data_IF_442069394996
#
_entry.id   IF_442069394996
#
_cell.length_a   1.000
_cell.length_b   1.000
_cell.length_c   1.000
_cell.angle_alpha   90.00
_cell.angle_beta   90.00
_cell.angle_gamma   90.00
#
_symmetry.space_group_name_H-M   'P 1'
#
loop_
_entity.id
_entity.type
_entity.pdbx_description
1 polymer ?
#
# COMPACT_ATOMS: atom_id res chain seq x y z
N UNK A 1 52.76 -31.00 19.16
CA UNK A 1 51.41 -29.63 19.27
C UNK A 1 51.44 -30.03 17.69
N UNK A 2 49.67 -30.15 17.61
CA UNK A 2 49.34 -30.17 16.21
C UNK A 2 48.31 -28.50 15.73
N UNK A 3 49.14 -28.28 14.69
CA UNK A 3 48.51 -27.03 14.74
C UNK A 3 46.62 -27.29 13.94
N UNK A 4 45.73 -26.54 14.39
CA UNK A 4 44.55 -26.61 14.57
C UNK A 4 44.46 -25.58 13.15
N UNK A 5 43.96 -26.05 11.94
CA UNK A 5 43.28 -25.13 10.87
C UNK A 5 41.78 -24.42 11.34
N UNK A 6 41.27 -23.46 10.95
CA UNK A 6 40.57 -22.65 11.12
C UNK A 6 39.55 -23.53 10.27
N UNK A 7 38.44 -24.06 10.94
CA UNK A 7 37.26 -24.17 10.04
C UNK A 7 36.39 -23.22 9.63
N UNK A 8 36.26 -22.99 8.30
CA UNK A 8 35.27 -21.53 8.11
C UNK A 8 33.82 -21.95 8.15
N UNK A 9 33.54 -21.12 8.83
CA UNK A 9 31.94 -20.85 9.59
C UNK A 9 31.19 -19.86 7.98
N UNK A 10 30.43 -20.70 7.42
CA UNK A 10 29.72 -20.71 6.42
C UNK A 10 28.77 -20.11 6.92
N UNK A 11 28.40 -18.57 6.79
CA UNK A 11 27.35 -18.05 6.73
C UNK A 11 26.08 -18.08 5.77
N UNK A 12 25.35 -18.86 6.23
CA UNK A 12 24.02 -18.97 4.90
C UNK A 12 23.29 -17.97 5.35
N UNK A 13 23.81 -16.73 4.44
CA UNK A 13 22.25 -15.37 3.89
C UNK A 13 21.55 -15.86 3.40
N UNK A 14 20.46 -16.25 3.86
CA UNK A 14 19.69 -16.36 3.52
C UNK A 14 18.67 -14.93 2.85
N UNK A 15 18.97 -14.74 1.48
CA UNK A 15 18.55 -13.79 0.92
C UNK A 15 16.83 -13.33 1.09
N UNK A 16 16.65 -12.81 1.81
CA UNK A 16 15.52 -11.87 1.77
C UNK A 16 14.91 -11.15 1.03
N UNK A 17 14.25 -11.93 -0.51
CA UNK A 17 13.99 -11.09 -1.71
C UNK A 17 13.25 -9.97 -1.32
N UNK A 18 12.70 -8.57 -2.19
CA UNK A 18 12.61 -7.68 -2.09
C UNK A 18 10.59 -8.34 -1.85
N UNK A 19 10.13 -7.73 -0.39
CA UNK A 19 9.19 -7.12 -0.25
C UNK A 19 8.46 -6.10 -1.02
N UNK A 20 7.45 -6.78 -1.91
CA UNK A 20 6.55 -5.40 -2.23
C UNK A 20 6.49 -3.93 -1.66
N UNK A 21 6.68 -3.12 -1.71
CA UNK A 21 6.32 -2.20 -0.98
C UNK A 21 5.14 -1.75 -0.59
N UNK A 22 4.20 -1.94 0.39
CA UNK A 22 2.95 -1.89 0.53
C UNK A 22 2.66 -0.30 0.16
N UNK A 23 1.48 0.10 -0.73
CA UNK A 23 1.10 1.55 -1.03
C UNK A 23 -0.30 0.89 -2.02
N UNK A 24 -0.60 2.35 -2.55
CA UNK A 24 -2.03 2.69 -3.11
C UNK A 24 -2.10 1.12 -4.09
N UNK A 25 -1.01 1.02 -5.08
CA UNK A 25 -0.90 0.07 -6.28
C UNK A 25 -1.42 -1.29 -5.59
N UNK A 26 -0.77 -1.70 -4.40
CA UNK A 26 -0.83 -2.97 -3.96
C UNK A 26 -2.29 -2.59 -3.18
N UNK A 27 -2.94 -1.49 -2.63
CA UNK A 27 -4.11 -1.52 -1.73
C UNK A 27 -5.10 -1.95 -2.99
N UNK A 28 -5.13 -1.42 -4.04
CA UNK A 28 -5.79 -1.76 -5.62
C UNK A 28 -6.05 -3.19 -5.65
N UNK A 29 -4.73 -3.76 -5.95
CA UNK A 29 -4.62 -5.79 -6.05
C UNK A 29 -5.05 -6.15 -4.71
N UNK A 30 -5.29 -6.01 -3.75
CA UNK A 30 -5.74 -6.66 -2.58
C UNK A 30 -7.12 -6.50 -2.65
N UNK A 31 -7.98 -5.35 -2.98
CA UNK A 31 -9.01 -5.37 -3.31
C UNK A 31 -10.04 -5.15 -4.18
N UNK A 32 -8.99 -5.10 -5.10
CA UNK A 32 -10.09 -4.97 -7.03
C UNK A 32 -9.92 -6.43 -7.28
N UNK A 33 -9.52 -7.40 -7.28
CA UNK A 33 -9.56 -8.51 -8.02
C UNK A 33 -8.80 -8.40 -9.29
N UNK A 34 -8.14 -7.22 -9.76
CA UNK A 34 -7.51 -6.70 -11.28
C UNK A 34 -6.34 -6.82 -11.42
N UNK A 35 -5.80 -6.39 -12.18
CA UNK A 35 -4.67 -7.02 -12.97
C UNK A 35 -3.56 -5.66 -12.27
N UNK A 36 -2.03 -5.77 -12.31
CA UNK A 36 -0.82 -5.31 -12.30
C UNK A 36 -0.72 -3.60 -12.86
N UNK A 37 -1.40 -4.25 -14.04
CA UNK A 37 -1.34 -2.90 -15.34
C UNK A 37 -2.72 -2.19 -14.61
N UNK A 38 -3.74 -2.48 -14.60
CA UNK A 38 -4.87 -1.81 -14.48
C UNK A 38 -4.86 -1.11 -12.61
N UNK A 39 -4.33 -1.56 -12.07
CA UNK A 39 -3.92 -0.88 -10.78
C UNK A 39 -3.20 0.37 -10.35
N UNK A 40 -1.73 -0.41 -11.56
CA UNK A 40 -0.61 0.74 -12.03
C UNK A 40 -1.31 2.19 -12.67
N UNK A 41 -2.14 1.67 -13.58
CA UNK A 41 -2.50 2.47 -14.42
C UNK A 41 -3.57 3.87 -13.19
N UNK A 42 -4.70 2.76 -12.97
CA UNK A 42 -5.66 3.56 -11.80
C UNK A 42 -4.68 4.14 -10.65
N UNK A 43 -3.80 3.71 -9.82
CA UNK A 43 -3.38 4.66 -9.18
C UNK A 43 -2.44 6.26 -9.59
N UNK A 44 -2.10 6.13 -11.15
CA UNK A 44 -1.62 7.05 -11.63
C UNK A 44 -2.46 8.33 -12.27
N UNK A 45 -4.19 7.57 -12.59
CA UNK A 45 -5.05 8.45 -12.83
C UNK A 45 -5.74 9.07 -11.74
N UNK A 46 -5.52 8.37 -10.38
CA UNK A 46 -5.91 8.68 -9.14
C UNK A 46 -4.89 9.84 -8.81
N UNK A 47 -3.70 9.89 -8.97
CA UNK A 47 -2.86 10.92 -8.53
C UNK A 47 -2.97 12.15 -9.54
N UNK A 48 -3.23 11.85 -10.91
CA UNK A 48 -3.18 13.16 -11.52
C UNK A 48 -5.10 13.92 -11.19
N UNK A 49 -5.98 13.03 -10.46
CA UNK A 49 -7.29 14.01 -10.30
C UNK A 49 -7.25 14.16 -8.95
N UNK A 50 -6.49 13.58 -7.75
CA UNK A 50 -6.68 13.90 -6.57
C UNK A 50 -5.64 15.03 -6.10
N UNK A 51 -4.28 15.31 -7.24
CA UNK A 51 -3.55 15.99 -6.64
C UNK A 51 -2.42 15.37 -5.77
N UNK A 52 -1.00 15.93 -5.18
CA UNK A 52 -0.26 14.92 -5.45
C UNK A 52 -0.07 15.06 -3.57
N UNK A 53 -0.82 15.85 -2.69
CA UNK A 53 -0.88 15.94 -1.48
C UNK A 53 -2.14 14.89 -1.23
N UNK A 54 -3.15 15.26 -1.45
CA UNK A 54 -4.05 14.05 -1.63
C UNK A 54 -3.53 12.70 -1.95
N UNK A 55 -2.73 12.60 -2.75
CA UNK A 55 -2.19 11.16 -3.38
C UNK A 55 -1.12 10.89 -1.86
N UNK A 56 -0.61 11.11 -1.56
CA UNK A 56 0.26 11.24 -0.77
C UNK A 56 -0.31 10.77 0.80
N UNK A 57 -1.35 11.31 0.94
CA UNK A 57 -1.98 10.91 2.19
C UNK A 57 -2.53 9.86 2.22
N UNK A 58 -3.69 9.36 0.65
CA UNK A 58 -4.49 8.32 0.89
C UNK A 58 -2.98 7.11 0.56
N UNK A 59 -1.65 7.22 0.04
CA UNK A 59 -0.65 6.31 0.30
C UNK A 59 -0.37 5.79 0.95
N UNK A 60 -0.01 6.97 2.00
CA UNK A 60 0.57 6.56 3.42
C UNK A 60 -1.08 5.49 4.48
N UNK A 61 -2.17 6.24 3.96
CA UNK A 61 -3.23 5.20 4.51
C UNK A 61 -3.32 3.96 3.98
N UNK A 62 -3.19 3.83 2.80
CA UNK A 62 -3.38 2.66 1.90
C UNK A 62 -1.94 1.49 2.78
N UNK A 63 -1.10 1.69 2.85
CA UNK A 63 0.25 1.10 3.61
C UNK A 63 -0.25 1.16 4.99
N UNK A 64 -0.46 1.46 5.81
CA UNK A 64 -1.21 1.37 6.90
C UNK A 64 -2.33 0.31 7.39
N UNK A 65 -3.63 0.67 6.31
CA UNK A 65 -4.18 -0.52 5.94
C UNK A 65 -3.97 -1.85 5.52
N UNK A 66 -2.89 -1.76 4.58
CA UNK A 66 -2.40 -3.22 4.29
C UNK A 66 -1.24 -3.82 5.82
N UNK A 67 -0.94 -2.91 6.20
CA UNK A 67 -0.24 -3.97 7.68
C UNK A 67 -0.75 -4.26 8.69
N UNK A 68 -1.96 -3.32 9.18
CA UNK A 68 -3.51 -3.71 9.44
C UNK A 68 -3.71 -5.06 9.39
N UNK A 69 -4.07 -5.38 8.65
CA UNK A 69 -4.65 -6.50 7.57
C UNK A 69 -3.85 -7.39 7.58
N UNK A 70 -2.52 -7.16 7.49
CA UNK A 70 -1.56 -8.28 7.49
C UNK A 70 -1.37 -8.93 9.10
N UNK A 71 -1.76 -8.13 9.99
CA UNK A 71 -1.25 -8.13 11.02
C UNK A 71 -2.86 -8.31 12.15
N UNK A 72 -3.73 -9.18 11.34
CA UNK A 72 -5.18 -9.63 11.46
C UNK A 72 -6.27 -8.85 11.66
N UNK A 73 -5.85 -7.60 11.64
CA UNK A 73 -7.22 -6.48 11.44
C UNK A 73 -8.20 -6.51 10.63
N UNK A 74 -9.46 -6.78 10.93
CA UNK A 74 -10.80 -6.26 10.21
C UNK A 74 -10.63 -4.99 9.17
N UNK A 75 -11.02 -5.01 7.79
CA UNK A 75 -10.78 -4.26 6.97
C UNK A 75 -11.28 -2.73 7.35
N UNK A 76 -12.70 -2.62 8.18
CA UNK A 76 -13.21 -1.47 8.63
C UNK A 76 -11.91 -1.08 9.46
N UNK A 77 -11.79 -1.74 10.60
CA UNK A 77 -10.51 -1.12 11.79
C UNK A 77 -9.38 -1.41 11.46
N UNK A 78 -8.84 -1.76 10.37
CA UNK A 78 -7.45 -1.14 9.50
C UNK A 78 -7.31 -0.27 9.16
N UNK A 79 -8.85 0.65 8.13
CA UNK A 79 -8.71 1.64 7.99
C UNK A 79 -9.06 2.76 8.76
N UNK A 80 -9.73 2.73 10.47
CA UNK A 80 -10.05 3.71 11.00
C UNK A 80 -8.44 4.07 11.68
N UNK A 81 -7.83 2.58 11.51
CA UNK A 81 -6.44 2.81 12.88
C UNK A 81 -5.52 3.64 11.73
N UNK A 82 -5.49 3.55 10.56
CA UNK A 82 -4.86 3.84 9.18
C UNK A 82 -5.13 5.48 9.29
N UNK A 83 -6.51 5.97 9.15
CA UNK A 83 -6.96 7.35 9.65
C UNK A 83 -6.58 7.80 10.43
N UNK A 84 -6.77 7.36 11.91
CA UNK A 84 -6.43 8.15 13.41
C UNK A 84 -4.90 8.41 13.14
N UNK A 85 -4.00 7.53 12.67
CA UNK A 85 -2.50 7.50 12.69
C UNK A 85 -1.63 8.53 12.03
N UNK A 86 -2.26 8.46 10.34
CA UNK A 86 -2.06 9.62 9.15
C UNK A 86 -2.60 10.77 9.78
N UNK A 87 -3.55 11.23 10.63
CA UNK A 87 -4.45 12.48 10.86
C UNK A 87 -3.23 12.92 11.75
N UNK A 88 -2.73 11.77 12.88
CA UNK A 88 -1.81 12.60 13.74
C UNK A 88 -0.53 12.71 13.46
N UNK A 89 -0.04 11.98 12.23
CA UNK A 89 1.48 12.57 11.66
C UNK A 89 1.18 13.89 11.08
N UNK A 90 -0.06 13.98 10.37
CA UNK A 90 -0.26 14.62 9.62
C UNK A 90 -0.67 16.11 10.11
N UNK A 91 -0.99 16.21 11.42
CA UNK A 91 -1.43 17.47 12.26
C UNK A 91 -2.53 17.69 11.65
N UNK A 92 -3.54 16.63 10.93
CA UNK A 92 -4.61 16.62 10.30
C UNK A 92 -5.75 16.73 11.61
N UNK A 93 -7.22 17.17 11.49
CA UNK A 93 -8.74 16.87 11.67
C UNK A 93 -8.72 15.64 11.40
N UNK A 94 -8.90 14.37 11.92
CA UNK A 94 -9.09 12.95 11.80
C UNK A 94 -10.43 12.57 11.02
N UNK A 95 -11.58 13.90 11.40
CA UNK A 95 -12.99 13.95 10.54
C UNK A 95 -12.36 14.16 8.90
N UNK A 96 -12.00 15.00 9.22
CA UNK A 96 -11.28 16.06 7.54
C UNK A 96 -10.65 15.09 6.95
N UNK A 97 -9.65 14.28 7.16
CA UNK A 97 -8.96 13.52 6.74
C UNK A 97 -9.91 12.18 6.44
N UNK A 98 -10.61 11.60 7.21
CA UNK A 98 -11.54 10.99 6.86
C UNK A 98 -12.38 11.09 5.33
N UNK A 99 -12.91 12.20 5.46
CA UNK A 99 -13.83 12.96 4.40
C UNK A 99 -13.01 13.00 3.06
N UNK A 100 -11.31 13.53 3.06
CA UNK A 100 -10.77 13.57 1.68
C UNK A 100 -10.48 12.11 1.60
N UNK A 101 -10.16 10.85 2.25
CA UNK A 101 -9.81 9.82 1.95
C UNK A 101 -10.98 8.68 1.42
N UNK A 102 -11.99 9.23 1.64
CA UNK A 102 -13.32 8.73 1.02
C UNK A 102 -13.55 9.38 -0.11
N UNK A 103 -13.24 10.32 -0.29
CA UNK A 103 -13.65 11.09 -1.70
C UNK A 103 -12.21 10.31 -2.49
N UNK A 104 -10.92 10.43 -2.22
CA UNK A 104 -10.06 9.53 -2.83
C UNK A 104 -10.38 8.16 -3.12
N UNK A 105 -10.84 7.49 -2.24
CA UNK A 105 -11.40 6.37 -2.51
C UNK A 105 -12.64 5.75 -3.34
N UNK A 106 -12.99 6.74 -3.50
CA UNK A 106 -14.30 7.03 -4.51
C UNK A 106 -13.88 6.93 -5.81
N UNK A 107 -12.93 7.92 -6.13
CA UNK A 107 -12.31 8.26 -7.09
C UNK A 107 -11.07 7.36 -7.86
N UNK A 108 -10.35 6.85 -6.61
CA UNK A 108 -9.58 5.37 -6.64
C UNK A 108 -10.47 4.28 -7.63
N UNK A 109 -11.87 4.11 -7.41
CA UNK A 109 -12.25 3.00 -8.06
C UNK A 109 -12.79 3.53 -9.31
N UNK A 110 -13.54 4.60 -9.04
CA UNK A 110 -13.80 5.25 -10.71
C UNK A 110 -12.79 5.34 -11.77
N UNK A 111 -11.62 5.35 -11.21
CA UNK A 111 -9.55 4.85 -11.86
C UNK A 111 -10.03 3.72 -12.36
N UNK A 112 -9.94 2.69 -11.42
CA UNK A 112 -9.77 1.52 -11.48
C UNK A 112 -10.74 0.94 -12.76
N UNK A 113 -12.09 1.68 -12.52
CA UNK A 113 -13.38 1.20 -13.68
C UNK A 113 -12.84 1.39 -15.40
N UNK A 114 -11.86 2.68 -15.19
CA UNK A 114 -11.78 3.77 -16.32
C UNK A 114 -10.58 2.81 -17.06
N UNK A 115 -9.74 2.43 -16.22
CA UNK A 115 -7.99 1.78 -16.33
C UNK A 115 -8.58 0.29 -17.12
N UNK A 116 -9.14 -0.09 -18.08
CA UNK A 116 -9.38 -1.76 -18.42
C UNK A 116 -8.02 -2.39 -18.14
N UNK A 117 -8.42 -3.46 -17.98
CA UNK A 117 -7.27 -4.60 -17.65
C UNK A 117 -6.82 -4.94 -19.51
N UNK A 118 -5.48 -4.85 -19.43
CA UNK A 118 -4.82 -4.99 -21.06
C UNK A 118 -5.20 -6.96 -21.08
N UNK A 119 -6.13 -7.33 -20.76
CA UNK A 119 -6.30 -9.15 -20.34
C UNK A 119 -7.64 -9.37 -21.29
N UNK A 120 -7.25 -8.79 -22.61
CA UNK A 120 -8.88 -8.99 -23.61
C UNK A 120 -8.61 -8.78 -24.79
N UNK A 121 -7.28 -8.81 -25.51
CA UNK A 121 -6.90 -8.87 -26.96
C UNK A 121 -6.24 -10.39 -26.82
#
# INVERSE_FOLDING_TARGET
MPKFAPLALVLIFTATGPVAAADTTTMCLDQSGTGEAQCTCATKELKEDIGEDDAELYNAVSVLYLDGKANGQEMGDAWDAAIETVAMQSEMDQTELLERMNAAGKAHKEAISACKDAKAE
#
